data_IF_482307367058
#
_entry.id   IF_482307367058
#
_cell.length_a   1.000
_cell.length_b   1.000
_cell.length_c   1.000
_cell.angle_alpha   90.00
_cell.angle_beta   90.00
_cell.angle_gamma   90.00
#
_symmetry.space_group_name_H-M   'P 1'
#
loop_
_entity.id
_entity.type
_entity.pdbx_description
1 polymer ?
#
# COMPACT_ATOMS: atom_id res chain seq x y z
N UNK A 1 -15.10 -0.13 -36.82
CA UNK A 1 -16.10 -1.71 -36.29
C UNK A 1 -15.94 -1.64 -34.35
N UNK A 2 -14.46 -2.30 -34.26
CA UNK A 2 -14.28 -2.39 -33.02
C UNK A 2 -14.05 -1.42 -31.95
N UNK A 3 -13.66 0.00 -32.66
CA UNK A 3 -13.21 0.62 -31.70
C UNK A 3 -14.44 1.51 -31.36
N UNK A 4 -15.47 1.85 -32.30
CA UNK A 4 -17.13 2.44 -32.53
C UNK A 4 -17.91 1.39 -31.47
N UNK A 5 -17.46 0.11 -31.42
CA UNK A 5 -18.88 -0.44 -30.77
C UNK A 5 -17.93 -0.90 -29.25
N UNK A 6 -17.02 -0.69 -28.80
CA UNK A 6 -16.07 0.49 -27.77
C UNK A 6 -16.11 1.29 -26.91
N UNK A 7 -16.52 2.50 -27.84
CA UNK A 7 -16.80 3.43 -27.93
C UNK A 7 -17.98 3.57 -27.15
N UNK A 8 -19.33 2.91 -27.93
CA UNK A 8 -20.61 3.23 -27.55
C UNK A 8 -20.65 2.18 -26.62
N UNK A 9 -20.28 0.97 -26.00
CA UNK A 9 -20.43 0.81 -24.60
C UNK A 9 -19.73 1.31 -23.51
N UNK A 10 -18.56 1.91 -23.53
CA UNK A 10 -18.19 2.70 -22.59
C UNK A 10 -18.91 4.27 -22.20
N UNK A 11 -19.22 5.32 -23.51
CA UNK A 11 -20.08 5.75 -23.49
C UNK A 11 -21.95 5.63 -22.56
N UNK A 12 -22.28 4.42 -22.93
CA UNK A 12 -23.46 3.98 -22.56
C UNK A 12 -23.31 3.34 -20.93
N UNK A 13 -22.22 3.32 -20.57
CA UNK A 13 -21.55 3.09 -19.06
C UNK A 13 -22.07 1.38 -19.01
N UNK A 14 -22.07 0.82 -19.96
CA UNK A 14 -22.25 -0.54 -20.02
C UNK A 14 -20.63 -1.31 -20.23
N UNK A 15 -20.41 -1.93 -19.19
CA UNK A 15 -19.51 -2.74 -19.53
C UNK A 15 -18.99 -3.52 -20.26
N UNK A 16 -17.88 -3.67 -20.74
CA UNK A 16 -17.40 -4.78 -21.95
C UNK A 16 -17.52 -5.97 -22.02
N UNK A 17 -17.61 -6.30 -20.80
CA UNK A 17 -17.51 -7.97 -20.42
C UNK A 17 -18.84 -8.51 -20.81
N UNK A 18 -19.88 -7.82 -20.77
CA UNK A 18 -21.04 -7.91 -21.10
C UNK A 18 -21.46 -8.37 -23.09
N UNK A 19 -20.27 -8.02 -23.61
CA UNK A 19 -20.08 -8.27 -24.45
C UNK A 19 -19.61 -10.01 -25.06
N UNK A 20 -19.04 -11.15 -24.32
CA UNK A 20 -19.52 -12.23 -23.16
C UNK A 20 -21.16 -12.68 -23.60
N UNK A 21 -21.68 -12.25 -23.45
CA UNK A 21 -23.06 -12.46 -23.32
C UNK A 21 -23.44 -13.12 -24.82
N UNK A 22 -23.65 -15.21 -24.66
CA UNK A 22 -23.82 -15.44 -26.16
C UNK A 22 -25.38 -14.39 -26.87
N UNK A 23 -26.01 -14.13 -26.26
CA UNK A 23 -27.40 -13.65 -26.52
C UNK A 23 -27.01 -12.35 -27.60
N UNK A 24 -26.65 -11.34 -26.75
CA UNK A 24 -25.75 -10.13 -26.81
C UNK A 24 -25.01 -10.06 -28.01
N UNK A 25 -24.43 -11.23 -28.23
CA UNK A 25 -23.56 -11.00 -28.89
C UNK A 25 -23.78 -11.39 -30.77
N UNK A 26 -24.68 -12.86 -30.08
CA UNK A 26 -25.67 -13.48 -31.42
C UNK A 26 -26.29 -11.95 -31.99
N UNK A 27 -27.21 -11.15 -31.72
CA UNK A 27 -28.01 -10.34 -31.72
C UNK A 27 -26.62 -9.12 -32.52
N UNK A 28 -25.98 -8.72 -32.02
CA UNK A 28 -25.16 -7.65 -32.72
C UNK A 28 -24.45 -8.27 -33.85
N UNK A 29 -24.02 -9.67 -33.69
CA UNK A 29 -23.27 -10.05 -35.28
C UNK A 29 -24.65 -10.46 -36.30
N UNK A 30 -25.72 -10.88 -35.80
CA UNK A 30 -26.98 -10.99 -37.03
C UNK A 30 -26.75 -9.35 -37.58
N UNK A 31 -27.25 -8.30 -36.75
CA UNK A 31 -27.28 -7.15 -37.52
C UNK A 31 -26.39 -6.31 -37.76
N UNK A 32 -25.26 -7.07 -37.32
CA UNK A 32 -24.27 -5.32 -38.39
C UNK A 32 -23.37 -6.35 -38.94
N UNK A 33 -23.12 -7.73 -39.31
CA UNK A 33 -22.58 -8.58 -40.32
C UNK A 33 -21.57 -8.70 -40.11
N UNK A 34 -20.41 -8.26 -38.66
CA UNK A 34 -19.22 -8.32 -38.23
C UNK A 34 -19.76 -9.14 -37.25
N UNK A 35 -18.30 -10.13 -37.21
CA UNK A 35 -18.15 -10.65 -36.19
C UNK A 35 -17.41 -9.99 -34.54
N UNK A 36 -18.23 -10.16 -33.94
CA UNK A 36 -18.15 -9.39 -32.24
C UNK A 36 -16.91 -9.93 -31.90
N UNK A 37 -15.97 -9.20 -31.46
CA UNK A 37 -14.80 -9.56 -30.64
C UNK A 37 -14.91 -9.52 -29.28
N UNK A 38 -13.95 -10.43 -28.54
CA UNK A 38 -13.82 -10.82 -27.63
C UNK A 38 -13.44 -9.27 -26.34
N UNK A 39 -14.04 -8.97 -25.33
CA UNK A 39 -13.81 -8.47 -24.34
C UNK A 39 -11.82 -8.32 -24.56
N UNK A 40 -11.35 -9.15 -24.59
CA UNK A 40 -9.84 -9.32 -24.25
C UNK A 40 -9.04 -8.40 -25.90
N UNK A 41 -10.36 -8.41 -26.85
CA UNK A 41 -9.69 -7.57 -28.19
C UNK A 41 -9.99 -6.18 -28.11
N UNK A 42 -10.57 -5.84 -27.34
CA UNK A 42 -11.25 -4.78 -27.10
C UNK A 42 -10.57 -3.70 -26.20
N UNK A 43 -9.47 -4.13 -25.36
CA UNK A 43 -8.46 -3.49 -24.51
C UNK A 43 -7.17 -3.55 -25.02
N UNK A 44 -6.62 -2.26 -24.68
CA UNK A 44 -5.05 -2.43 -25.53
C UNK A 44 -4.20 -2.83 -24.47
N UNK A 45 -4.74 -3.19 -23.41
CA UNK A 45 -3.66 -3.88 -22.56
C UNK A 45 -4.07 -4.72 -21.72
N UNK A 46 -4.53 -6.28 -22.06
CA UNK A 46 -5.74 -6.94 -21.32
C UNK A 46 -5.16 -7.99 -19.68
N UNK A 47 -3.84 -7.66 -20.33
CA UNK A 47 -2.96 -9.01 -19.18
C UNK A 47 -2.13 -8.12 -18.43
N UNK A 48 -2.52 -6.42 -18.66
CA UNK A 48 -1.53 -5.58 -17.25
C UNK A 48 -2.93 -5.37 -16.15
N UNK A 49 -2.92 -5.65 -14.93
CA UNK A 49 -3.65 -4.83 -13.91
C UNK A 49 -3.64 -3.66 -13.99
N UNK A 50 -4.83 -2.92 -13.35
CA UNK A 50 -4.97 -1.46 -13.00
C UNK A 50 -3.69 -1.21 -12.47
N UNK A 51 -3.97 -0.22 -12.89
CA UNK A 51 -2.63 0.73 -11.53
C UNK A 51 -3.66 0.67 -10.01
N UNK A 52 -2.42 0.62 -9.42
CA UNK A 52 -2.96 0.99 -7.95
C UNK A 52 -3.25 2.25 -7.41
N UNK A 53 -4.38 2.93 -6.47
CA UNK A 53 -4.53 3.95 -6.13
C UNK A 53 -3.79 4.30 -5.24
N UNK A 54 -2.99 5.25 -4.99
CA UNK A 54 -2.11 5.88 -4.08
C UNK A 54 -2.65 6.85 -2.96
N UNK A 55 -2.95 6.18 -1.55
CA UNK A 55 -3.36 6.65 -0.66
C UNK A 55 -2.44 7.91 -0.10
N UNK A 56 -2.58 9.41 -0.34
CA UNK A 56 -2.07 10.35 0.16
C UNK A 56 -1.07 10.36 1.52
N UNK A 57 -1.92 9.46 2.63
CA UNK A 57 -1.23 9.47 3.88
C UNK A 57 -0.32 7.90 4.08
N UNK A 58 -0.22 7.54 3.27
CA UNK A 58 0.46 5.71 3.15
C UNK A 58 1.82 5.95 1.88
N UNK A 59 2.84 6.24 2.23
CA UNK A 59 3.95 6.37 1.21
C UNK A 59 4.32 5.07 0.63
N UNK A 60 4.16 3.56 1.23
CA UNK A 60 4.52 2.60 0.59
C UNK A 60 3.32 2.65 -0.33
N UNK A 61 2.09 2.82 -0.23
CA UNK A 61 0.88 2.98 -1.99
C UNK A 61 2.04 3.76 -3.09
N UNK A 62 2.13 4.74 -2.44
CA UNK A 62 3.33 5.44 -3.85
C UNK A 62 4.39 4.74 -4.02
N UNK A 63 5.10 3.65 -3.66
CA UNK A 63 6.13 3.05 -3.80
C UNK A 63 5.48 2.04 -4.56
N UNK A 64 4.57 1.06 -4.14
CA UNK A 64 4.33 0.27 -5.11
C UNK A 64 3.56 1.16 -6.43
N UNK A 65 3.25 1.81 -6.27
CA UNK A 65 2.93 3.01 -7.41
C UNK A 65 3.59 3.15 -8.71
N UNK A 66 4.58 3.57 -8.12
CA UNK A 66 6.30 3.86 -8.98
C UNK A 66 6.19 2.39 -9.40
N UNK A 67 6.55 1.75 -8.49
CA UNK A 67 7.49 0.14 -8.76
C UNK A 67 5.90 -0.38 -9.91
N UNK A 68 4.67 -0.26 -10.08
CA UNK A 68 3.65 -0.49 -11.47
C UNK A 68 4.10 0.05 -12.65
N UNK A 69 3.99 1.44 -12.45
CA UNK A 69 4.17 2.36 -13.26
C UNK A 69 5.53 1.71 -14.24
N UNK A 70 7.19 1.50 -13.34
CA UNK A 70 8.22 1.07 -13.77
C UNK A 70 8.19 -0.28 -14.42
N UNK A 71 7.45 -1.18 -13.83
CA UNK A 71 7.31 -2.44 -14.34
C UNK A 71 6.34 -2.43 -16.12
N UNK A 72 5.63 -1.71 -15.97
CA UNK A 72 4.39 -1.64 -16.99
C UNK A 72 4.24 -0.40 -17.86
N UNK A 73 5.64 0.33 -17.57
CA UNK A 73 6.19 1.91 -18.53
C UNK A 73 5.52 1.63 -19.88
N UNK A 74 6.17 0.59 -20.88
CA UNK A 74 5.75 1.44 -22.36
C UNK A 74 4.13 0.43 -22.07
N UNK A 75 4.06 -0.22 -21.81
CA UNK A 75 2.64 -0.64 -22.18
C UNK A 75 1.51 0.84 -21.83
N UNK A 76 1.49 1.15 -20.60
CA UNK A 76 0.83 2.45 -20.16
C UNK A 76 1.33 3.59 -21.07
N UNK A 77 2.85 3.76 -21.74
CA UNK A 77 3.13 4.43 -22.55
C UNK A 77 2.35 4.48 -23.69
N UNK A 78 2.29 3.56 -24.54
CA UNK A 78 1.60 2.92 -25.62
C UNK A 78 -0.27 3.73 -25.49
N UNK A 79 -0.84 2.57 -24.02
CA UNK A 79 -2.39 3.39 -24.00
C UNK A 79 -2.22 4.86 -23.66
N UNK A 80 -1.93 5.51 -23.67
CA UNK A 80 -1.97 6.85 -23.41
C UNK A 80 -1.59 7.91 -23.98
N UNK A 81 -1.05 7.06 -25.51
CA UNK A 81 -0.34 8.11 -26.86
C UNK A 81 -1.92 7.62 -27.50
N UNK A 82 -2.68 6.75 -27.17
CA UNK A 82 -4.28 6.62 -28.16
C UNK A 82 -5.22 7.56 -27.34
N UNK A 83 -4.72 8.18 -26.69
CA UNK A 83 -5.83 8.85 -25.98
C UNK A 83 -5.93 10.55 -26.60
N UNK A 84 -7.03 11.38 -27.16
CA UNK A 84 -6.80 12.88 -27.64
C UNK A 84 -6.15 13.75 -26.61
N UNK A 85 -5.19 14.38 -26.76
CA UNK A 85 -4.57 15.40 -25.58
C UNK A 85 -5.92 16.37 -25.27
N UNK A 86 -7.18 16.97 -26.11
CA UNK A 86 -8.08 18.01 -26.21
C UNK A 86 -9.18 16.99 -25.36
N UNK A 87 -9.43 16.01 -25.15
CA UNK A 87 -10.43 15.36 -24.66
C UNK A 87 -10.04 15.70 -22.71
N UNK A 88 -9.30 15.83 -22.21
CA UNK A 88 -9.12 15.99 -20.74
C UNK A 88 -7.41 16.45 -20.33
N UNK A 89 -7.84 17.44 -19.85
CA UNK A 89 -6.45 18.06 -19.40
C UNK A 89 -5.23 17.46 -18.61
N UNK A 90 -5.77 16.16 -17.92
CA UNK A 90 -5.54 15.49 -17.35
C UNK A 90 -4.63 14.02 -18.03
N UNK A 91 -5.17 14.31 -19.51
CA UNK A 91 -4.50 13.52 -20.06
C UNK A 91 -3.47 13.95 -21.01
N UNK A 92 -3.32 15.77 -21.13
CA UNK A 92 -2.55 16.00 -22.02
C UNK A 92 -0.99 16.57 -21.01
N UNK A 93 -1.47 16.32 -19.47
CA UNK A 93 -0.62 16.51 -18.46
C UNK A 93 -0.07 15.09 -18.31
N UNK A 94 -0.66 13.60 -18.55
CA UNK A 94 -0.04 12.54 -18.09
C UNK A 94 0.80 11.93 -19.76
N UNK A 95 0.83 12.61 -20.96
CA UNK A 95 1.51 12.56 -22.25
C UNK A 95 3.07 13.76 -21.61
N UNK A 96 2.52 14.81 -21.37
CA UNK A 96 3.90 15.74 -21.21
C UNK A 96 4.81 14.76 -19.75
N UNK A 97 4.28 14.26 -19.34
CA UNK A 97 5.03 13.37 -17.90
C UNK A 97 5.68 12.45 -18.22
N UNK A 98 5.30 11.48 -19.49
CA UNK A 98 5.98 9.94 -19.91
C UNK A 98 6.77 11.04 -21.05
N UNK A 99 7.17 11.76 -21.47
CA UNK A 99 8.02 12.22 -22.32
C UNK A 99 9.10 13.55 -21.66
N UNK A 100 8.93 13.48 -20.35
CA UNK A 100 9.70 14.16 -19.86
C UNK A 100 10.81 13.03 -19.37
N UNK A 101 12.29 13.92 -19.39
CA UNK A 101 13.48 13.21 -19.36
C UNK A 101 13.84 12.93 -17.74
N UNK A 102 14.81 11.50 -18.08
CA UNK A 102 14.74 10.88 -16.67
C UNK A 102 13.70 10.22 -16.08
N UNK A 103 12.42 10.55 -16.06
CA UNK A 103 11.33 9.35 -15.49
C UNK A 103 11.09 8.12 -15.93
N UNK A 104 11.62 7.62 -17.16
CA UNK A 104 11.97 6.30 -16.72
C UNK A 104 13.18 5.62 -16.36
N UNK A 105 14.29 5.95 -15.88
CA UNK A 105 15.45 6.19 -15.28
C UNK A 105 14.97 6.23 -13.61
N UNK A 106 14.36 6.75 -13.34
CA UNK A 106 13.34 7.69 -11.76
C UNK A 106 12.65 6.64 -11.30
N UNK A 107 12.01 5.59 -12.33
CA UNK A 107 11.23 4.54 -12.16
C UNK A 107 11.63 3.45 -11.93
N UNK A 108 12.53 3.01 -12.77
CA UNK A 108 13.43 1.77 -12.74
C UNK A 108 14.36 2.17 -11.31
N UNK A 109 14.86 3.65 -10.57
CA UNK A 109 15.71 3.13 -10.16
C UNK A 109 14.49 3.25 -8.28
N UNK A 110 13.69 3.89 -8.29
CA UNK A 110 12.57 3.83 -7.33
C UNK A 110 12.18 1.93 -6.81
N UNK A 111 12.12 1.37 -7.97
CA UNK A 111 11.14 -0.19 -8.36
C UNK A 111 12.53 -1.22 -8.15
N UNK A 112 13.45 -0.52 -8.64
CA UNK A 112 14.92 -1.32 -8.01
C UNK A 112 15.13 -1.46 -6.71
N UNK A 113 15.44 -0.24 -6.04
CA UNK A 113 16.12 -0.04 -5.21
C UNK A 113 14.89 0.18 -3.43
N UNK A 114 13.38 0.85 -3.59
CA UNK A 114 12.95 1.35 -2.45
C UNK A 114 11.70 -0.01 -2.32
N UNK A 115 11.68 -1.15 -3.08
CA UNK A 115 10.36 -1.85 -2.71
C UNK A 115 10.46 -2.25 -1.35
N UNK A 116 11.95 -2.31 -0.44
CA UNK A 116 11.80 -3.07 0.15
C UNK A 116 11.27 -2.48 1.57
N UNK A 117 10.97 -0.99 1.30
CA UNK A 117 10.69 -0.29 2.33
C UNK A 117 8.68 -0.36 2.29
N UNK A 118 8.57 -0.55 1.17
CA UNK A 118 6.70 -0.89 0.95
C UNK A 118 6.81 -2.18 1.61
N UNK A 119 7.37 -3.43 1.28
CA UNK A 119 7.46 -4.50 2.30
C UNK A 119 7.61 -4.62 3.43
N UNK A 120 8.73 -3.73 4.13
CA UNK A 120 9.00 -3.53 5.13
C UNK A 120 7.50 -3.31 5.82
N UNK A 121 7.22 -1.73 5.62
CA UNK A 121 5.93 -1.35 6.43
C UNK A 121 4.49 -1.94 6.57
N UNK A 122 4.15 -2.98 5.39
CA UNK A 122 3.20 -4.17 5.27
C UNK A 122 3.49 -5.45 6.69
N UNK A 123 5.16 -6.17 7.02
CA UNK A 123 5.07 -6.85 7.67
C UNK A 123 4.87 -5.68 9.30
N UNK A 124 5.23 -4.61 9.40
CA UNK A 124 5.29 -4.21 10.30
C UNK A 124 4.02 -3.47 11.38
N UNK A 125 3.07 -3.59 10.43
CA UNK A 125 1.67 -3.49 10.26
C UNK A 125 1.11 -4.73 11.09
N UNK A 126 1.66 -6.34 10.93
CA UNK A 126 0.97 -7.44 10.86
C UNK A 126 0.78 -7.34 12.45
N UNK A 127 0.01 -7.63 13.00
CA UNK A 127 -0.42 -8.40 14.47
C UNK A 127 0.47 -9.87 15.06
N UNK A 128 1.06 -9.24 16.03
CA UNK A 128 1.77 -9.91 17.33
C UNK A 128 3.37 -10.21 16.18
N UNK A 129 3.93 -9.13 16.12
CA UNK A 129 4.86 -9.09 15.22
C UNK A 129 5.82 -9.38 16.82
N UNK A 130 7.01 -10.18 16.88
CA UNK A 130 7.67 -10.02 17.97
C UNK A 130 8.42 -8.59 17.75
N UNK A 131 8.95 -8.34 19.12
CA UNK A 131 9.97 -6.65 19.34
C UNK A 131 10.99 -7.20 18.09
N UNK A 132 11.78 -7.92 18.47
CA UNK A 132 13.38 -8.70 17.77
C UNK A 132 13.24 -8.76 16.80
N UNK A 133 12.37 -9.52 16.01
CA UNK A 133 11.70 -9.52 14.45
C UNK A 133 11.13 -8.27 14.14
N UNK A 134 10.47 -7.30 14.60
CA UNK A 134 10.25 -5.83 14.21
C UNK A 134 11.96 -5.04 14.10
N UNK A 135 12.56 -5.42 15.07
CA UNK A 135 13.65 -4.29 14.99
C UNK A 135 14.60 -4.95 13.49
N UNK A 136 14.85 -6.30 13.11
CA UNK A 136 15.52 -6.93 12.53
C UNK A 136 14.96 -6.51 11.33
N UNK A 137 13.52 -6.58 10.58
CA UNK A 137 13.27 -5.94 9.20
C UNK A 137 13.53 -4.43 9.22
N UNK A 138 13.48 -3.40 10.28
CA UNK A 138 14.04 -1.74 10.10
C UNK A 138 15.58 -1.66 10.13
N UNK A 139 16.37 -2.83 10.69
CA UNK A 139 17.70 -3.22 10.28
C UNK A 139 18.13 -3.67 9.05
N UNK A 140 17.56 -4.71 8.65
CA UNK A 140 17.10 -4.66 7.65
C UNK A 140 17.67 -3.89 6.19
N UNK A 141 16.32 -3.03 6.26
CA UNK A 141 16.36 -2.01 5.39
C UNK A 141 17.00 -0.63 5.95
N UNK A 142 18.22 -0.98 6.78
CA UNK A 142 19.51 0.05 6.34
C UNK A 142 19.94 -0.84 6.30
N UNK A 143 20.30 -1.68 6.05
CA UNK A 143 21.01 -2.57 5.45
C UNK A 143 21.78 -2.26 3.77
N UNK A 144 20.04 -2.39 3.24
CA UNK A 144 20.11 -2.69 2.11
C UNK A 144 20.30 -1.10 1.77
N UNK A 145 19.91 0.12 1.96
CA UNK A 145 19.99 1.54 1.62
C UNK A 145 21.34 2.04 1.73
N UNK A 146 22.22 1.22 2.65
CA UNK A 146 23.13 1.85 3.26
C UNK A 146 24.25 0.98 1.49
N UNK A 147 23.36 -0.21 1.18
CA UNK A 147 24.56 -0.96 0.05
C UNK A 147 24.39 0.01 -1.24
N UNK A 148 23.73 1.20 -0.96
CA UNK A 148 23.27 1.93 -2.42
C UNK A 148 24.33 3.28 -2.15
N UNK A 149 25.51 3.11 -1.37
CA UNK A 149 26.10 4.07 -1.39
C UNK A 149 25.82 5.65 -1.29
N UNK A 150 24.62 5.82 -1.27
CA UNK A 150 24.03 7.31 -0.93
C UNK A 150 23.61 7.52 0.55
N UNK A 151 24.21 8.40 0.96
CA UNK A 151 24.57 9.39 2.46
C UNK A 151 22.82 10.10 2.54
N UNK A 152 21.97 10.47 1.26
CA UNK A 152 21.21 10.90 0.96
C UNK A 152 19.58 10.06 1.44
N UNK A 153 19.72 8.39 1.61
CA UNK A 153 19.14 7.87 1.63
C UNK A 153 19.24 7.22 3.18
N UNK A 154 20.41 6.99 3.51
CA UNK A 154 20.91 5.55 4.68
C UNK A 154 20.55 6.87 5.99
N UNK A 155 21.42 7.90 5.44
CA UNK A 155 21.91 9.02 6.36
C UNK A 155 20.65 9.80 7.12
N UNK A 156 19.11 9.77 6.21
CA UNK A 156 18.17 10.28 6.35
C UNK A 156 17.30 9.06 6.99
N UNK A 157 17.27 7.74 7.02
CA UNK A 157 17.05 6.98 8.05
C UNK A 157 17.56 6.82 9.14
N UNK A 158 19.04 6.64 9.34
CA UNK A 158 19.99 7.08 10.04
C UNK A 158 19.59 8.33 11.13
N UNK A 159 19.41 9.21 10.68
CA UNK A 159 19.50 10.10 11.56
C UNK A 159 17.69 10.24 11.98
N UNK A 160 16.74 9.68 11.87
CA UNK A 160 15.72 9.58 12.34
C UNK A 160 15.36 8.66 13.05
N UNK A 161 15.94 7.23 13.17
CA UNK A 161 15.88 6.34 14.33
C UNK A 161 17.08 6.53 15.35
N UNK A 162 18.01 7.47 15.11
CA UNK A 162 19.20 8.18 16.10
C UNK A 162 18.28 9.49 17.01
N UNK A 163 17.55 9.93 16.32
CA UNK A 163 16.58 10.96 17.17
C UNK A 163 15.43 10.82 17.66
N UNK A 164 14.98 9.15 17.55
CA UNK A 164 13.79 8.68 18.51
C UNK A 164 14.62 7.58 19.53
N UNK A 165 14.45 8.43 20.43
CA UNK A 165 15.02 7.74 21.85
C UNK A 165 14.55 6.49 22.28
N UNK A 166 12.56 6.50 21.82
CA UNK A 166 12.09 5.39 22.29
C UNK A 166 12.18 4.14 21.43
N UNK A 167 12.55 4.45 20.11
CA UNK A 167 12.95 3.01 19.37
C UNK A 167 14.65 2.69 19.70
N UNK A 168 15.32 3.45 20.31
CA UNK A 168 16.90 3.13 21.10
C UNK A 168 16.44 2.18 22.18
N UNK A 169 15.48 2.56 23.20
CA UNK A 169 15.05 2.02 24.29
C UNK A 169 14.44 0.70 24.09
N UNK A 170 13.17 0.44 23.05
CA UNK A 170 13.06 -0.89 22.39
C UNK A 170 14.25 -1.81 22.12
N UNK A 171 14.93 -1.10 21.38
CA UNK A 171 16.49 -1.70 20.58
C UNK A 171 16.75 -2.68 21.94
N UNK A 172 17.45 -1.63 23.05
CA UNK A 172 18.09 -2.17 24.02
C UNK A 172 17.39 -2.85 24.89
N UNK A 173 15.73 -2.91 25.10
CA UNK A 173 14.72 -3.83 26.16
C UNK A 173 14.83 -5.11 25.15
N UNK A 174 15.10 -5.58 23.39
CA UNK A 174 15.08 -5.95 22.78
C UNK A 174 16.51 -7.06 22.79
N UNK A 175 17.30 -6.55 23.29
CA UNK A 175 18.87 -7.72 23.32
C UNK A 175 19.19 -7.53 24.89
N UNK A 176 18.37 -6.95 25.75
CA UNK A 176 18.11 -7.67 27.40
C UNK A 176 17.04 -9.09 26.52
N UNK A 177 16.21 -8.72 26.10
CA UNK A 177 14.99 -10.18 26.28
C UNK A 177 16.10 -11.37 25.42
N UNK A 178 17.06 -11.07 24.42
CA UNK A 178 17.50 -11.86 23.68
C UNK A 178 18.87 -12.78 24.55
N UNK A 179 19.45 -11.73 26.32
CA UNK A 179 20.13 -12.24 26.75
C UNK A 179 21.86 -11.34 26.43
N UNK A 180 21.54 -10.64 25.20
CA UNK A 180 22.90 -9.59 24.82
C UNK A 180 23.25 -8.29 25.47
N UNK A 181 22.63 -8.36 26.45
CA UNK A 181 22.40 -6.69 27.72
C UNK A 181 22.00 -6.64 28.75
N UNK A 182 22.29 -5.93 29.68
CA UNK A 182 22.03 -5.62 30.99
C UNK A 182 20.84 -4.62 31.02
N UNK A 183 20.36 -4.65 31.91
CA UNK A 183 19.56 -3.65 32.40
C UNK A 183 20.41 -1.98 32.87
N UNK A 184 20.16 -1.45 32.03
CA UNK A 184 21.05 -0.25 32.35
C UNK A 184 19.69 1.21 32.70
N UNK A 185 20.21 2.45 32.71
CA UNK A 185 19.42 3.58 32.83
C UNK A 185 18.32 3.81 31.84
N UNK A 186 18.67 3.26 30.59
CA UNK A 186 17.75 3.94 29.21
C UNK A 186 16.75 2.91 29.74
N UNK A 187 16.34 2.33 30.19
CA UNK A 187 15.63 0.98 30.37
C UNK A 187 14.61 1.52 31.76
N UNK A 188 15.16 1.96 32.33
CA UNK A 188 14.58 2.35 33.70
C UNK A 188 13.60 3.24 33.38
N UNK A 189 12.63 3.48 34.19
CA UNK A 189 11.97 2.29 35.31
C UNK A 189 10.96 1.32 35.24
N UNK A 190 11.53 0.73 33.76
CA UNK A 190 11.05 -0.59 33.43
C UNK A 190 11.36 -1.79 34.33
N UNK A 191 9.83 -2.06 35.45
CA UNK A 191 10.18 -3.64 35.72
C UNK A 191 10.51 -4.59 35.31
N UNK A 192 10.42 -6.10 35.98
CA UNK A 192 10.83 -7.49 35.35
C UNK A 192 9.45 -7.29 34.33
N UNK A 193 8.40 -7.17 35.29
CA UNK A 193 7.11 -7.79 34.60
C UNK A 193 6.86 -7.15 32.85
N UNK A 194 7.52 -5.48 33.25
CA UNK A 194 6.90 -4.72 31.97
C UNK A 194 7.64 -5.36 30.73
N UNK A 195 8.76 -5.52 31.07
CA UNK A 195 9.91 -6.04 29.76
C UNK A 195 9.49 -7.58 29.27
N UNK A 196 8.67 -8.49 30.22
CA UNK A 196 8.15 -9.42 30.07
C UNK A 196 6.58 -9.01 29.10
N UNK A 197 5.55 -8.09 29.37
CA UNK A 197 5.03 -7.83 28.56
C UNK A 197 5.20 -6.89 27.07
N UNK A 198 6.67 -6.70 27.35
CA UNK A 198 7.38 -5.45 25.43
C UNK A 198 7.56 -7.22 25.09
N UNK A 199 7.35 -8.33 24.66
CA UNK A 199 7.95 -9.28 24.04
C UNK A 199 7.33 -9.36 22.54
N UNK A 200 5.66 -8.52 22.50
CA UNK A 200 5.13 -8.24 21.38
C UNK A 200 5.05 -6.28 21.15
N UNK A 201 5.95 -5.94 22.43
CA UNK A 201 5.50 -4.50 22.12
C UNK A 201 5.82 -4.08 20.23
N UNK A 202 4.65 -3.09 19.61
CA UNK A 202 4.17 -2.44 18.49
C UNK A 202 5.69 -1.71 18.42
N UNK A 203 6.44 -1.38 17.30
CA UNK A 203 7.28 -0.28 17.15
C UNK A 203 6.74 1.02 15.84
N UNK A 204 5.08 0.50 15.96
CA UNK A 204 4.72 1.79 14.96
C UNK A 204 3.01 1.76 15.28
N UNK A 205 2.33 3.02 15.09
CA UNK A 205 1.22 3.42 15.13
C UNK A 205 0.36 2.55 15.21
N UNK A 206 0.04 1.85 13.98
CA UNK A 206 -0.67 0.96 13.62
C UNK A 206 -1.62 0.15 14.20
N UNK A 207 -1.39 -0.14 15.50
CA UNK A 207 -2.28 -0.72 16.62
C UNK A 207 -2.82 0.33 17.08
N UNK A 208 -2.84 1.08 17.14
CA UNK A 208 -3.58 2.34 17.93
C UNK A 208 -4.05 3.02 17.11
N UNK A 209 -4.17 2.99 15.45
CA UNK A 209 -5.20 3.40 14.86
C UNK A 209 -6.65 2.30 14.13
N UNK A 210 -5.80 1.18 14.51
CA UNK A 210 -7.08 0.29 14.38
C UNK A 210 -7.73 -0.09 15.81
N UNK A 211 -7.12 0.29 16.80
CA UNK A 211 -8.06 0.99 18.13
C UNK A 211 -9.42 1.81 18.13
N UNK A 212 -8.50 3.56 17.19
CA UNK A 212 -8.83 4.21 17.04
C UNK A 212 -10.42 4.20 16.12
N UNK A 213 -9.87 3.56 15.33
CA UNK A 213 -10.73 2.80 13.65
C UNK A 213 -12.13 2.14 14.33
N UNK A 214 -11.87 1.13 15.36
CA UNK A 214 -13.10 0.34 16.08
C UNK A 214 -13.60 0.99 17.28
N UNK A 215 -13.33 2.26 17.81
CA UNK A 215 -13.93 3.01 18.44
C UNK A 215 -14.75 4.03 17.97
N UNK A 216 -14.43 4.01 16.50
CA UNK A 216 -15.43 5.32 15.38
C UNK A 216 -16.40 4.40 14.98
N UNK A 217 -15.98 3.35 14.69
CA UNK A 217 -17.18 1.97 14.36
C UNK A 217 -18.24 1.77 15.52
N UNK A 218 -17.84 1.85 16.56
CA UNK A 218 -18.75 1.70 17.53
C UNK A 218 -19.68 2.65 17.77
N UNK A 219 -19.05 3.69 18.06
CA UNK A 219 -19.79 5.34 18.16
C UNK A 219 -20.25 5.65 16.74
N UNK A 220 -19.94 5.14 16.04
CA UNK A 220 -21.55 5.37 14.70
C UNK A 220 -23.01 5.54 14.81
N UNK A 221 -23.65 6.45 13.89
CA UNK A 221 -24.40 6.69 14.32
C UNK A 221 -25.58 5.76 13.86
N UNK A 222 -25.66 4.32 13.68
CA UNK A 222 -26.48 3.31 13.76
C UNK A 222 -26.47 2.72 14.75
N UNK A 223 -27.11 3.45 15.18
CA UNK A 223 -27.53 2.64 16.86
C UNK A 223 -28.44 1.85 17.61
N UNK A 224 -27.92 1.38 18.00
CA UNK A 224 -27.98 0.31 19.44
C UNK A 224 -27.74 1.13 20.95
N UNK A 225 -28.73 1.37 21.34
CA UNK A 225 -28.78 2.96 22.55
C UNK A 225 -27.77 1.38 23.22
N UNK A 226 -26.62 2.48 23.83
CA UNK A 226 -25.20 1.53 24.64
C UNK A 226 -26.18 2.54 26.37
N UNK A 227 -26.12 1.64 26.95
CA UNK A 227 -26.45 1.91 28.66
C UNK A 227 -24.47 1.92 28.79
N UNK A 228 -24.34 2.41 29.61
CA UNK A 228 -22.71 2.39 30.01
C UNK A 228 -22.01 1.32 30.21
N UNK A 229 -23.12 0.22 30.98
CA UNK A 229 -22.73 -1.51 31.39
C UNK A 229 -22.50 -1.87 29.90
N UNK A 230 -23.38 -2.05 28.93
CA UNK A 230 -23.07 -2.09 27.34
C UNK A 230 -21.78 -1.46 26.70
N UNK A 231 -21.47 -0.63 27.22
CA UNK A 231 -20.66 0.22 26.43
C UNK A 231 -19.43 -0.71 26.96
N UNK A 232 -19.24 -0.73 28.29
CA UNK A 232 -17.67 -1.50 28.94
C UNK A 232 -18.02 -3.18 28.45
N UNK A 233 -19.16 -4.00 28.19
CA UNK A 233 -18.52 -5.02 27.83
C UNK A 233 -18.75 -5.20 25.91
N UNK A 234 -18.66 -3.75 25.11
CA UNK A 234 -18.53 -4.00 24.11
C UNK A 234 -16.87 -3.72 24.01
N UNK A 235 -16.21 -2.81 24.68
CA UNK A 235 -14.83 -2.51 24.81
C UNK A 235 -14.04 -3.66 25.18
N UNK A 236 -14.70 -4.36 26.23
CA UNK A 236 -14.03 -5.51 26.51
C UNK A 236 -14.09 -6.56 25.71
N UNK A 237 -14.85 -7.00 24.76
CA UNK A 237 -15.39 -7.86 23.71
C UNK A 237 -14.34 -7.90 22.74
N UNK A 238 -14.29 -6.48 22.17
CA UNK A 238 -13.38 -5.81 21.31
C UNK A 238 -11.68 -5.80 21.47
N UNK A 239 -11.71 -5.75 23.03
CA UNK A 239 -10.28 -5.84 23.54
C UNK A 239 -9.26 -6.72 23.32
N UNK A 240 -10.79 -8.18 23.92
CA UNK A 240 -10.35 -9.33 23.88
C UNK A 240 -10.00 -10.18 22.82
N UNK A 241 -10.94 -9.60 21.86
CA UNK A 241 -10.32 -10.27 20.32
C UNK A 241 -9.36 -9.43 19.73
N UNK A 242 -8.72 -8.96 19.78
CA UNK A 242 -7.90 -8.54 19.73
C UNK A 242 -6.08 -8.22 20.30
N UNK A 243 -6.37 -8.82 21.57
CA UNK A 243 -4.94 -8.78 21.76
C UNK A 243 -4.61 -10.83 21.61
#
# INVERSE_FOLDING_TARGET
FNADLCKAFVSADIPLHKLNNKCLKSFLEQYTGKKVPDESTLQIAPSTPLPPSPVVTRWGSWIDAATYYGKNFDVIEAVIATFDPEEAQSIQESKILLETEGIKESLLFIATNFVCISSTITRLEERGLLLSSAISLVNGVLDELKSLQSDAYYGKLSNVLYKNKGFEKLKKVSQIMSGDAIIDETVQPLTMSDLLCMKHAPIVSCDVERVFSEYKAMLTDNRRGFNFENLRHHVIIKCNHNM
#
